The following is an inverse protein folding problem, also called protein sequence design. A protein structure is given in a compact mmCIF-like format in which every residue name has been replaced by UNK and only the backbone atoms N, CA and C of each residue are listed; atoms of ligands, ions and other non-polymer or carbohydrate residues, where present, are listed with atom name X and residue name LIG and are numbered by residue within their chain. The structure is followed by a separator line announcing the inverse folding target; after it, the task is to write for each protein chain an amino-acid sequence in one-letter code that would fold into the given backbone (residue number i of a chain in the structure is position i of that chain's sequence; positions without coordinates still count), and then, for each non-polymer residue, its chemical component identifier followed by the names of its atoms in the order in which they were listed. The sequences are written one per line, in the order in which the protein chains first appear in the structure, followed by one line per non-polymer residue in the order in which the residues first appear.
data_IF_506336752285
#
_entry.id   IF_506336752285
#
_cell.length_a   1.000
_cell.length_b   1.000
_cell.length_c   1.000
_cell.angle_alpha   90.00
_cell.angle_beta   90.00
_cell.angle_gamma   90.00
#
_symmetry.space_group_name_H-M   'P 1'
#
loop_
_entity.id
_entity.type
_entity.pdbx_description
1 polymer ?
#
# COMPACT_ATOMS: atom_id res chain seq x y z
N UNK A 1 20.04 -13.75 -7.80
CA UNK A 1 18.64 -12.67 -6.94
C UNK A 1 18.76 -11.40 -7.79
N UNK A 2 19.40 -10.36 -8.95
CA UNK A 2 19.12 -9.69 -9.50
C UNK A 2 18.09 -9.65 -10.57
N UNK A 3 18.07 -10.52 -11.36
CA UNK A 3 17.05 -10.68 -12.15
C UNK A 3 15.48 -10.58 -11.66
N UNK A 4 15.60 -11.20 -10.20
CA UNK A 4 13.81 -10.90 -9.16
C UNK A 4 13.90 -9.89 -9.11
N UNK A 5 14.33 -8.66 -8.25
CA UNK A 5 14.33 -7.70 -8.05
C UNK A 5 14.16 -6.53 -9.27
N UNK A 6 14.77 -6.40 -10.19
CA UNK A 6 14.72 -5.82 -11.08
C UNK A 6 13.12 -6.06 -11.84
N UNK A 7 12.41 -7.06 -12.05
CA UNK A 7 11.10 -7.40 -12.87
C UNK A 7 9.90 -6.50 -11.30
N UNK A 8 10.29 -7.02 -10.29
CA UNK A 8 9.36 -6.65 -8.76
C UNK A 8 9.93 -5.29 -8.68
N UNK A 9 10.68 -4.35 -8.79
CA UNK A 9 10.94 -3.10 -8.84
C UNK A 9 10.41 -1.93 -10.05
N UNK A 10 10.46 -2.65 -11.41
CA UNK A 10 9.62 -2.51 -12.75
C UNK A 10 8.36 -2.39 -12.57
N UNK A 11 7.65 -3.14 -11.42
CA UNK A 11 6.27 -3.48 -11.56
C UNK A 11 5.34 -2.27 -10.97
N UNK A 12 6.21 -2.50 -9.12
CA UNK A 12 5.68 -1.06 -8.62
C UNK A 12 5.58 0.29 -9.11
N UNK A 13 6.95 0.57 -9.68
CA UNK A 13 7.72 1.79 -10.63
C UNK A 13 6.19 1.95 -11.81
N UNK A 14 6.19 1.13 -12.65
CA UNK A 14 5.25 0.99 -13.50
C UNK A 14 3.96 1.50 -13.02
N UNK A 15 3.06 0.77 -11.52
CA UNK A 15 2.30 0.95 -10.92
C UNK A 15 1.94 2.13 -10.29
N UNK A 16 2.40 2.82 -10.08
CA UNK A 16 1.83 4.33 -9.47
C UNK A 16 1.63 4.79 -10.36
N UNK A 17 0.34 5.89 -10.34
CA UNK A 17 -0.40 6.46 -11.12
C UNK A 17 0.54 8.15 -11.26
N UNK A 18 0.08 8.66 -11.84
CA UNK A 18 0.32 10.19 -12.40
C UNK A 18 0.58 11.01 -10.89
N UNK A 19 -0.55 10.89 -10.36
CA UNK A 19 -0.45 11.89 -8.60
C UNK A 19 0.24 11.05 -7.60
N UNK A 20 0.95 9.71 -7.93
CA UNK A 20 2.03 9.17 -6.49
C UNK A 20 1.01 7.94 -6.08
N UNK A 21 -0.24 8.02 -6.38
CA UNK A 21 -0.49 6.80 -6.02
C UNK A 21 -0.26 5.36 -5.77
N UNK A 22 -0.79 4.50 -5.64
CA UNK A 22 -1.36 2.87 -6.18
C UNK A 22 -2.52 2.43 -5.74
N UNK A 23 -3.40 1.49 -6.90
CA UNK A 23 -4.34 1.17 -6.63
C UNK A 23 -5.11 0.24 -6.14
N UNK A 24 -5.91 0.12 -5.33
CA UNK A 24 -6.98 -1.15 -4.81
C UNK A 24 -8.33 -1.12 -5.39
N UNK A 25 -8.44 -2.20 -6.00
CA UNK A 25 -9.19 -2.64 -7.27
C UNK A 25 -9.65 -1.21 -7.95
N UNK A 26 -8.71 -0.79 -8.52
CA UNK A 26 -8.78 0.31 -9.10
C UNK A 26 -9.13 2.04 -8.64
N UNK A 27 -8.99 1.81 -7.73
CA UNK A 27 -9.45 3.12 -6.82
C UNK A 27 -8.12 3.26 -6.09
N UNK A 28 -7.97 4.57 -5.73
CA UNK A 28 -6.49 5.33 -4.86
C UNK A 28 -6.66 4.60 -3.63
N UNK A 29 -5.64 4.07 -3.13
CA UNK A 29 -5.25 3.12 -2.02
C UNK A 29 -4.03 4.02 -0.94
N UNK A 30 -4.41 4.06 -0.19
CA UNK A 30 -3.61 4.73 1.08
C UNK A 30 -3.22 3.30 1.95
N UNK A 31 -3.50 2.29 1.93
CA UNK A 31 -2.93 0.90 2.20
C UNK A 31 -2.06 0.78 1.07
N UNK A 32 -2.53 0.58 0.19
CA UNK A 32 -1.47 0.07 -1.18
C UNK A 32 -0.38 0.79 -1.59
N UNK A 33 -0.65 1.80 -1.42
CA UNK A 33 0.44 3.35 -1.60
C UNK A 33 1.35 2.63 -0.56
N UNK A 34 1.22 2.67 0.78
CA UNK A 34 2.26 2.74 2.02
C UNK A 34 2.77 1.46 1.88
N UNK A 35 2.38 0.36 1.40
CA UNK A 35 3.20 -1.01 1.12
C UNK A 35 4.11 -0.65 0.17
N UNK A 36 3.59 -0.07 -1.09
CA UNK A 36 4.60 0.42 -2.51
C UNK A 36 5.51 0.89 -1.71
N UNK A 37 5.53 2.09 -0.88
CA UNK A 37 6.33 3.19 -0.55
C UNK A 37 7.19 2.03 0.61
N UNK A 38 6.99 1.59 1.38
CA UNK A 38 7.78 0.24 2.23
C UNK A 38 9.11 -0.34 1.51
N UNK A 39 8.64 -0.84 0.70
CA UNK A 39 9.07 -1.97 -0.02
C UNK A 39 10.17 -0.73 -1.28
N UNK A 40 9.88 0.27 -1.99
CA UNK A 40 10.79 1.03 -2.77
C UNK A 40 11.83 2.04 -1.39
N UNK A 41 11.65 2.26 -0.51
CA UNK A 41 12.09 2.87 0.52
C UNK A 41 13.44 2.08 1.50
N UNK A 42 12.97 0.83 1.23
CA UNK A 42 14.07 -0.37 1.62
C UNK A 42 14.97 -0.78 0.24
N UNK A 43 14.84 -0.61 -0.93
CA UNK A 43 15.46 -0.63 -1.86
C UNK A 43 16.55 0.33 -1.58
N UNK A 44 15.85 1.62 -1.68
CA UNK A 44 16.68 2.85 -1.49
C UNK A 44 17.50 3.16 -0.77
N UNK A 45 17.50 2.81 0.76
CA UNK A 45 18.12 3.37 1.49
C UNK A 45 19.44 2.22 1.37
N UNK A 46 19.16 0.41 0.82
CA UNK A 46 20.32 -0.23 0.58
C UNK A 46 21.20 0.38 -0.70
N UNK A 47 20.50 0.40 -1.49
CA UNK A 47 21.26 1.22 -2.96
C UNK A 47 21.57 2.00 -3.34
N UNK A 48 20.95 3.18 -2.30
CA UNK A 48 21.16 4.39 -2.71
C UNK A 48 20.53 4.98 -4.50
N UNK A 49 19.64 4.81 -4.85
CA UNK A 49 19.24 4.80 -5.95
C UNK A 49 18.57 6.50 -5.90
N UNK A 50 19.30 7.06 -7.17
CA UNK A 50 18.61 8.61 -6.64
C UNK A 50 17.20 8.70 -7.45
N UNK A 51 16.99 8.34 -8.61
CA UNK A 51 15.40 8.05 -9.06
C UNK A 51 14.75 7.19 -8.27
N UNK A 52 14.61 7.04 -7.34
CA UNK A 52 13.86 6.34 -6.53
C UNK A 52 13.19 7.29 -5.37
N UNK A 53 14.29 8.55 -4.84
CA UNK A 53 13.84 9.44 -4.16
C UNK A 53 12.47 10.43 -4.24
N UNK A 54 12.34 10.75 -6.18
CA UNK A 54 11.59 11.45 -6.36
C UNK A 54 10.20 10.40 -6.18
N UNK A 55 9.71 9.08 -6.77
CA UNK A 55 8.65 8.35 -6.36
C UNK A 55 7.95 8.31 -5.40
N UNK A 56 9.11 7.67 -4.17
CA UNK A 56 8.90 8.00 -2.82
C UNK A 56 8.44 9.14 -2.48
N UNK A 57 9.19 10.35 -2.69
CA UNK A 57 8.25 11.84 -2.11
C UNK A 57 7.21 12.19 -2.65
N UNK A 58 6.69 11.60 -4.32
CA UNK A 58 5.61 12.00 -4.62
C UNK A 58 4.65 10.91 -3.76
N UNK A 59 4.54 9.82 -3.68
CA UNK A 59 3.97 8.87 -3.10
C UNK A 59 3.76 9.19 -1.27
N UNK A 60 4.72 9.81 -1.12
CA UNK A 60 4.63 10.24 0.26
C UNK A 60 3.65 11.91 0.51
N UNK A 61 4.19 12.45 -0.33
CA UNK A 61 3.18 13.70 -0.52
C UNK A 61 1.58 13.82 -1.06
N UNK A 62 1.14 12.53 -1.64
CA UNK A 62 0.07 11.87 -1.70
C UNK A 62 -0.78 11.52 -0.32
N UNK A 63 -0.14 10.55 0.32
CA UNK A 63 -0.46 10.17 1.20
C UNK A 63 -0.67 11.15 2.41
N UNK A 64 0.02 12.12 2.42
CA UNK A 64 -0.06 13.28 3.44
C UNK A 64 -1.02 14.33 3.55
N UNK A 65 -1.57 14.11 1.73
CA UNK A 65 -2.73 14.83 1.59
C UNK A 65 -4.15 14.07 1.86
N UNK A 66 -3.83 12.98 2.15
CA UNK A 66 -5.25 12.03 2.37
C UNK A 66 -4.54 12.08 4.07
N UNK A 67 -4.68 12.72 4.90
CA UNK A 67 -4.81 12.77 6.15
C UNK A 67 -6.01 13.28 6.93
N UNK A 68 -6.46 12.37 7.84
CA UNK A 68 -7.93 13.26 8.59
C UNK A 68 -7.67 14.40 9.70
N UNK A 69 -7.94 14.76 9.54
CA UNK A 69 -7.47 15.82 11.69
C UNK A 69 -7.17 15.24 12.37
N UNK A 70 -7.85 13.98 12.75
CA UNK A 70 -7.44 12.88 13.97
C UNK A 70 -5.85 12.44 13.55
N UNK A 71 -5.31 12.41 12.51
CA UNK A 71 -4.28 12.42 12.21
C UNK A 71 -4.29 11.01 11.71
N UNK A 72 -5.61 10.41 11.56
CA UNK A 72 -5.55 8.87 10.84
C UNK A 72 -5.54 8.85 9.24
N UNK A 73 -5.37 7.77 8.52
CA UNK A 73 -6.09 7.65 7.46
C UNK A 73 -7.22 6.84 6.99
N UNK A 74 -7.61 6.89 5.82
CA UNK A 74 -8.80 5.86 5.31
C UNK A 74 -9.22 4.60 5.48
N UNK A 75 -9.76 3.91 6.08
CA UNK A 75 -8.99 2.36 5.87
C UNK A 75 -10.31 1.97 4.69
N UNK A 76 -9.38 0.87 3.81
CA UNK A 76 -10.06 0.38 3.10
C UNK A 76 -10.27 -1.31 3.11
N UNK A 77 -11.17 -1.81 2.14
CA UNK A 77 -11.25 -3.23 1.98
C UNK A 77 -10.08 -4.33 1.54
N UNK A 78 -9.11 -4.79 2.66
CA UNK A 78 -7.89 -5.08 2.45
C UNK A 78 -7.85 -7.01 2.52
N UNK A 79 -8.56 -7.31 3.57
CA UNK A 79 -8.29 -8.40 4.23
C UNK A 79 -9.51 -8.88 3.43
N UNK A 80 -9.61 -10.72 2.80
CA UNK A 80 -10.53 -10.93 1.97
C UNK A 80 -10.28 -12.59 3.22
N UNK A 81 -11.67 -12.96 3.25
CA UNK A 81 -12.25 -14.11 4.23
C UNK A 81 -12.68 -14.82 3.65
N UNK A 82 -12.11 -15.68 2.63
CA UNK A 82 -13.35 -17.11 1.53
C UNK A 82 -13.98 -17.85 2.54
N UNK A 83 -14.86 -18.73 1.84
CA UNK A 83 -15.55 -19.86 2.17
C UNK A 83 -14.60 -20.52 2.68
N UNK A 84 -14.44 -21.98 3.79
CA UNK A 84 -13.84 -22.85 3.87
C UNK A 84 -13.19 -23.58 3.14
N UNK A 85 -14.16 -23.88 1.86
CA UNK A 85 -14.43 -24.62 0.70
C UNK A 85 -13.65 -24.11 -0.65
N UNK A 86 -12.99 -22.85 -0.54
CA UNK A 86 -12.61 -22.05 -1.73
C UNK A 86 -11.17 -22.41 -1.75
N UNK A 87 -10.71 -22.95 -3.13
CA UNK A 87 -9.09 -23.44 -2.73
C UNK A 87 -8.23 -21.88 -3.29
N UNK A 88 -9.28 -21.61 -4.66
CA UNK A 88 -8.48 -20.32 -5.33
C UNK A 88 -9.28 -19.06 -5.66
N UNK A 89 -9.20 -18.32 -4.04
CA UNK A 89 -10.00 -17.22 -3.66
C UNK A 89 -10.18 -15.82 -4.78
N UNK A 90 -9.00 -16.11 -5.33
CA UNK A 90 -8.42 -14.64 -6.60
C UNK A 90 -9.21 -14.86 -7.75
N UNK A 91 -10.02 -16.30 -7.93
CA UNK A 91 -10.92 -17.20 -9.44
C UNK A 91 -12.22 -17.15 -9.43
N UNK A 92 -12.64 -15.98 -9.64
CA UNK A 92 -14.16 -15.92 -10.08
C UNK A 92 -15.43 -15.80 -8.75
N UNK A 93 -14.59 -15.35 -7.30
CA UNK A 93 -15.39 -15.37 -6.44
C UNK A 93 -15.74 -13.89 -5.83
N UNK A 94 -17.26 -13.32 -5.76
CA UNK A 94 -17.36 -11.97 -5.22
C UNK A 94 -17.32 -12.05 -4.09
N UNK A 95 -16.78 -11.07 -3.80
CA UNK A 95 -16.49 -10.89 -1.73
C UNK A 95 -17.94 -9.95 -1.68
N UNK A 96 -18.29 -10.48 -0.59
CA UNK A 96 -19.57 -9.35 0.44
C UNK A 96 -18.59 -8.41 1.24
N UNK A 97 -18.95 -6.87 1.20
CA UNK A 97 -18.16 -5.86 1.93
C UNK A 97 -18.74 -6.13 3.18
N UNK A 98 -18.23 -6.51 4.37
CA UNK A 98 -18.77 -7.01 5.90
C UNK A 98 -17.46 -7.09 6.75
N UNK A 99 -17.76 -7.16 7.98
CA UNK A 99 -16.81 -7.36 8.97
C UNK A 99 -17.30 -8.79 9.62
N UNK A 100 -18.41 -9.44 9.38
CA UNK A 100 -18.64 -11.09 9.62
C UNK A 100 -18.76 -11.85 9.04
N UNK A 101 -18.01 -12.95 9.19
CA UNK A 101 -18.50 -14.52 8.44
C UNK A 101 -17.72 -14.80 6.53
N UNK A 102 -18.13 -15.78 6.41
CA UNK A 102 -16.73 -16.20 5.19
C UNK A 102 -17.23 -15.22 3.87
N UNK A 103 -16.70 -15.26 2.73
CA UNK A 103 -16.61 -14.93 1.24
C UNK A 103 -16.66 -13.26 1.62
N UNK A 104 -15.80 -12.50 2.42
CA UNK A 104 -16.15 -11.39 2.29
C UNK A 104 -14.70 -10.84 2.29
N UNK A 105 -15.49 -9.43 1.97
CA UNK A 105 -13.93 -8.87 2.08
C UNK A 105 -14.17 -7.98 3.13
N UNK A 106 -12.88 -7.43 4.30
CA UNK A 106 -13.57 -6.56 5.38
C UNK A 106 -11.86 -5.47 5.52
N UNK A 107 -12.62 -4.73 6.25
CA UNK A 107 -11.40 -3.47 6.76
C UNK A 107 -10.88 -3.40 7.51
N UNK A 108 -9.89 -2.49 8.11
CA UNK A 108 -9.04 -2.56 8.89
C UNK A 108 -10.01 -1.28 10.17
N UNK A 109 -10.25 -2.62 11.55
CA UNK A 109 -11.24 -1.67 12.02
C UNK A 109 -10.36 -0.53 13.05
N UNK A 110 -11.07 0.22 13.20
CA UNK A 110 -10.86 1.75 13.73
C UNK A 110 -9.36 2.59 12.83
N UNK A 111 -9.31 2.43 11.98
CA UNK A 111 -8.14 2.27 10.66
C UNK A 111 -6.66 2.94 11.35
N UNK A 112 -6.26 1.85 12.48
CA UNK A 112 -5.53 1.20 13.23
C UNK A 112 -4.54 1.16 12.34
N UNK A 113 -4.66 -0.13 11.68
CA UNK A 113 -3.76 -0.72 10.57
C UNK A 113 -3.21 -0.13 9.94
N UNK A 114 -4.05 0.59 8.83
CA UNK A 114 -3.87 1.44 8.26
C UNK A 114 -2.97 2.53 8.60
N UNK A 115 -3.39 3.32 9.74
CA UNK A 115 -2.64 4.47 10.10
C UNK A 115 -1.22 3.81 10.77
N UNK A 116 -1.22 2.73 11.19
CA UNK A 116 0.32 2.12 11.88
C UNK A 116 1.60 1.87 10.67
N UNK A 117 0.89 1.68 9.80
CA UNK A 117 1.43 1.02 8.75
C UNK A 117 1.67 2.49 7.96
N UNK A 118 1.30 3.76 7.60
CA UNK A 118 1.42 4.78 7.38
C UNK A 118 2.78 5.71 8.09
N UNK A 119 2.29 5.22 9.31
CA UNK A 119 3.03 6.38 10.55
C UNK A 119 4.97 5.45 10.41
N UNK A 120 4.59 4.38 10.05
CA UNK A 120 6.14 3.62 9.69
C UNK A 120 7.06 4.02 8.72
N UNK A 121 6.24 4.79 7.77
CA UNK A 121 6.53 4.86 6.27
C UNK A 121 7.11 6.59 6.40
N UNK A 122 5.88 7.18 6.82
CA UNK A 122 6.70 8.87 7.35
C UNK A 122 7.78 8.94 7.89
N UNK A 123 8.07 7.79 9.26
CA UNK A 123 9.18 8.12 10.03
C UNK A 123 10.64 7.34 9.32
N UNK A 124 10.13 6.43 8.46
CA UNK A 124 11.60 6.04 7.45
C UNK A 124 12.07 7.46 6.46
N UNK A 125 10.87 8.00 5.80
CA UNK A 125 10.97 8.87 4.70
C UNK A 125 11.76 9.91 5.17
N UNK A 126 11.47 9.88 6.88
CA UNK A 126 12.29 11.18 7.58
C UNK A 126 13.66 11.06 7.72
N UNK A 127 14.17 10.01 7.93
CA UNK A 127 15.71 9.45 8.10
C UNK A 127 16.46 10.00 6.82
N UNK A 128 16.47 10.26 5.45
CA UNK A 128 16.81 10.44 4.34
C UNK A 128 16.64 11.56 3.66
N UNK A 129 15.71 12.39 4.12
CA UNK A 129 15.07 13.40 3.14
C UNK A 129 15.29 14.79 3.95
N UNK A 130 15.97 14.69 4.86
CA UNK A 130 16.57 16.05 5.63
C UNK A 130 18.44 16.15 4.52
#
# INVERSE_FOLDING_TARGET
MCGFKGKTLNFLLGAQQPSGYWTNLGKPSVFYTALALKALEHVYINEKGSVLRGIITKGVRWILSQQYEDGSWNSEYILRIPKPSVRHPCKNEVYKKTSFGFGIITDDYKRVFTTALVYNILRVYKEYVQ
#
